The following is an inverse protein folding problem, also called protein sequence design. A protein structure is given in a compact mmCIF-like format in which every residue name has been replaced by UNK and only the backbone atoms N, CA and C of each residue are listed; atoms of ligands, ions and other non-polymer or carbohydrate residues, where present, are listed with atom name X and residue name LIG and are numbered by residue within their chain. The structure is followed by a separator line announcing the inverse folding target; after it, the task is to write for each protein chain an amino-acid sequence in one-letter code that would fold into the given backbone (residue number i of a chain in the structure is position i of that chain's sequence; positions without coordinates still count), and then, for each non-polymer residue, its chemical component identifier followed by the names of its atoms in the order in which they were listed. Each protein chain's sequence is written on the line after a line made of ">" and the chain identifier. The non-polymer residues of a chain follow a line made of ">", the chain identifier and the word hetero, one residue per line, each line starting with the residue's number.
data_IF_281682876249
#
_entry.id   IF_281682876249
#
_cell.length_a   1.000
_cell.length_b   1.000
_cell.length_c   1.000
_cell.angle_alpha   90.00
_cell.angle_beta   90.00
_cell.angle_gamma   90.00
#
_symmetry.space_group_name_H-M   'P 1'
#
loop_
_entity.id
_entity.type
_entity.pdbx_description
1 polymer ?
#
# COMPACT_ATOMS: atom_id res chain seq x y z
N UNK A 1 -23.07 -16.66 -2.72
CA UNK A 1 -22.52 -15.86 -2.85
C UNK A 1 -20.66 -16.05 -2.39
N UNK A 2 -20.44 -17.36 -2.70
CA UNK A 2 -18.86 -17.91 -2.26
C UNK A 2 -18.21 -16.76 -1.89
N UNK A 3 -17.53 -16.89 -0.73
CA UNK A 3 -16.64 -16.11 -0.11
C UNK A 3 -15.20 -16.23 -0.75
N UNK A 4 -15.01 -15.53 -1.55
CA UNK A 4 -13.94 -15.66 -2.42
C UNK A 4 -12.62 -15.81 -1.09
N UNK A 5 -11.96 -17.58 -1.34
CA UNK A 5 -11.04 -17.37 -0.71
C UNK A 5 -9.98 -16.07 -0.41
N UNK A 6 -9.63 -15.48 0.40
CA UNK A 6 -8.90 -14.76 0.38
C UNK A 6 -7.33 -14.18 -0.51
N UNK A 7 -7.32 -13.13 -1.23
CA UNK A 7 -6.40 -13.72 -2.26
C UNK A 7 -4.83 -13.86 -1.72
N UNK A 8 -4.08 -15.14 -1.99
CA UNK A 8 -3.19 -15.36 -1.32
C UNK A 8 -1.89 -14.35 -2.28
N UNK A 9 -1.01 -13.67 -0.87
CA UNK A 9 0.06 -13.09 -0.99
C UNK A 9 1.13 -13.49 -1.58
N UNK A 10 1.28 -13.06 -2.41
CA UNK A 10 2.65 -12.58 -3.42
C UNK A 10 3.40 -13.05 -2.26
N UNK A 11 3.75 -14.94 -2.31
CA UNK A 11 5.04 -15.27 -2.40
C UNK A 11 6.20 -15.58 -3.13
N UNK A 12 7.29 -13.97 -2.19
CA UNK A 12 8.59 -13.41 -3.05
C UNK A 12 9.51 -14.52 -3.05
N UNK A 13 10.55 -14.58 -3.86
CA UNK A 13 11.71 -15.37 -4.01
C UNK A 13 12.43 -15.58 -2.50
N UNK A 14 12.73 -16.44 -1.65
CA UNK A 14 13.28 -16.52 -0.78
C UNK A 14 14.89 -16.50 -1.11
N UNK A 15 15.75 -15.38 -1.79
CA UNK A 15 16.86 -15.88 -2.37
C UNK A 15 18.18 -15.81 -1.32
N UNK A 16 19.04 -17.01 -1.44
CA UNK A 16 20.10 -17.44 -0.84
C UNK A 16 21.24 -16.61 -1.24
N UNK A 17 22.35 -16.28 -0.59
CA UNK A 17 23.52 -16.06 -1.37
C UNK A 17 23.80 -18.07 -2.11
N UNK A 18 24.84 -18.03 -2.50
CA UNK A 18 25.28 -19.40 -3.48
C UNK A 18 26.17 -19.30 -4.11
N UNK A 19 27.30 -19.95 -3.70
CA UNK A 19 28.17 -20.06 -5.00
C UNK A 19 28.40 -20.90 -5.86
N UNK A 20 27.97 -21.17 -7.13
CA UNK A 20 27.97 -21.86 -8.34
C UNK A 20 29.49 -22.31 -8.52
N UNK A 21 29.29 -23.71 -8.96
CA UNK A 21 30.90 -24.36 -9.47
C UNK A 21 30.62 -24.99 -10.51
N UNK A 22 29.55 -24.54 -11.74
CA UNK A 22 29.34 -24.34 -12.46
C UNK A 22 28.92 -23.48 -13.43
N UNK A 23 29.73 -23.40 -14.81
CA UNK A 23 28.66 -21.69 -15.19
C UNK A 23 27.53 -22.34 -15.34
N UNK A 24 26.81 -21.18 -15.11
CA UNK A 24 25.32 -20.85 -14.65
C UNK A 24 24.42 -20.11 -15.51
N UNK A 25 22.92 -19.71 -15.43
CA UNK A 25 22.52 -18.38 -16.56
C UNK A 25 21.60 -17.96 -15.29
N UNK A 26 21.95 -16.41 -15.24
CA UNK A 26 20.93 -15.70 -14.24
C UNK A 26 19.17 -15.67 -15.13
N UNK A 27 18.33 -16.23 -14.36
CA UNK A 27 17.56 -16.19 -14.47
C UNK A 27 16.28 -15.09 -15.03
N UNK A 28 16.57 -14.01 -14.55
CA UNK A 28 15.95 -12.53 -15.04
C UNK A 28 16.76 -12.18 -16.16
N UNK A 29 18.18 -12.11 -15.98
CA UNK A 29 18.87 -10.93 -17.31
C UNK A 29 19.39 -12.33 -18.38
N UNK A 30 18.92 -13.33 -18.26
CA UNK A 30 19.82 -14.18 -19.15
C UNK A 30 21.50 -14.39 -19.79
N UNK A 31 22.04 -13.23 -18.58
CA UNK A 31 23.20 -13.65 -18.63
C UNK A 31 24.25 -14.36 -17.57
N UNK A 32 25.28 -14.86 -18.18
CA UNK A 32 26.40 -15.86 -17.62
C UNK A 32 26.64 -15.82 -15.64
N UNK A 33 26.15 -16.07 -14.98
CA UNK A 33 27.03 -16.32 -13.69
C UNK A 33 28.23 -17.08 -13.71
N UNK A 34 29.23 -16.01 -13.45
CA UNK A 34 31.30 -16.55 -13.57
C UNK A 34 31.24 -17.51 -12.88
N UNK A 35 31.98 -18.68 -12.44
CA UNK A 35 32.14 -19.73 -12.22
C UNK A 35 34.35 -19.39 -12.21
N UNK A 36 34.37 -19.41 -10.79
CA UNK A 36 34.10 -19.59 -9.35
C UNK A 36 33.24 -18.41 -9.00
N UNK A 37 32.10 -17.92 -9.04
CA UNK A 37 31.10 -16.63 -8.84
C UNK A 37 29.96 -16.75 -7.93
N UNK A 38 29.50 -15.72 -7.10
CA UNK A 38 28.67 -15.78 -5.96
C UNK A 38 27.26 -15.10 -7.11
N UNK A 39 26.39 -15.90 -6.21
CA UNK A 39 24.67 -15.17 -6.71
C UNK A 39 24.07 -15.56 -5.36
N UNK A 40 22.77 -15.87 -5.98
CA UNK A 40 21.56 -15.63 -5.14
C UNK A 40 21.08 -16.99 -6.10
N UNK A 41 20.56 -17.91 -5.16
CA UNK A 41 19.94 -18.96 -5.42
C UNK A 41 18.40 -19.03 -4.39
N UNK A 42 17.39 -19.20 -5.15
CA UNK A 42 15.84 -19.56 -4.53
C UNK A 42 16.04 -20.85 -3.63
N UNK A 43 15.36 -21.03 -1.96
CA UNK A 43 15.59 -21.62 -1.09
C UNK A 43 14.33 -22.32 -0.96
N UNK A 44 13.28 -21.81 -2.25
CA UNK A 44 11.81 -22.79 -2.04
C UNK A 44 12.52 -24.01 -2.71
N UNK A 45 11.34 -24.73 -2.56
CA UNK A 45 11.33 -26.33 -3.06
C UNK A 45 10.55 -26.30 -4.28
N UNK A 46 11.51 -26.69 -5.26
CA UNK A 46 11.06 -27.22 -6.62
C UNK A 46 11.17 -25.51 -7.32
N UNK A 47 11.58 -24.51 -6.73
CA UNK A 47 12.13 -23.09 -7.16
C UNK A 47 13.78 -22.99 -7.74
N UNK A 48 13.77 -23.40 -9.08
CA UNK A 48 15.22 -23.51 -9.62
C UNK A 48 15.91 -21.69 -9.81
N UNK A 49 15.20 -20.84 -9.78
CA UNK A 49 15.54 -19.54 -9.76
C UNK A 49 17.10 -18.94 -9.11
N UNK A 50 17.92 -18.66 -10.32
CA UNK A 50 18.93 -18.20 -10.07
C UNK A 50 19.52 -16.98 -10.20
N UNK A 51 19.87 -15.85 -10.24
CA UNK A 51 19.85 -14.65 -9.94
C UNK A 51 21.56 -13.96 -9.67
N UNK A 52 22.20 -12.66 -10.74
CA UNK A 52 23.06 -11.99 -10.38
C UNK A 52 23.16 -11.65 -9.10
N UNK A 53 24.36 -11.37 -8.00
CA UNK A 53 24.52 -10.41 -7.17
C UNK A 53 23.72 -9.38 -7.43
N UNK A 54 23.76 -8.33 -8.40
CA UNK A 54 23.18 -7.17 -8.65
C UNK A 54 22.93 -6.59 -10.02
N UNK A 55 24.03 -5.97 -10.87
CA UNK A 55 23.79 -5.78 -12.15
C UNK A 55 23.78 -7.22 -12.80
N UNK A 56 22.50 -6.67 -13.37
CA UNK A 56 22.32 -7.73 -14.67
C UNK A 56 22.71 -7.58 -15.73
N UNK A 57 22.63 -8.37 -16.95
CA UNK A 57 22.99 -8.00 -18.17
C UNK A 57 21.88 -7.61 -19.14
N UNK A 58 21.68 -6.66 -20.20
CA UNK A 58 21.19 -5.81 -20.95
C UNK A 58 20.28 -5.04 -20.49
N UNK A 59 20.49 -3.84 -19.63
CA UNK A 59 19.87 -2.87 -19.06
C UNK A 59 18.86 -3.12 -17.86
N UNK A 60 19.24 -4.10 -17.44
CA UNK A 60 18.79 -4.89 -15.74
C UNK A 60 19.44 -4.19 -14.59
N UNK A 61 18.40 -3.15 -14.11
CA UNK A 61 19.60 -2.49 -13.22
C UNK A 61 19.30 -2.94 -12.01
N UNK A 62 18.99 -4.11 -11.49
CA UNK A 62 18.82 -5.13 -10.05
C UNK A 62 18.19 -6.76 -10.41
N UNK A 63 18.98 -7.18 -10.89
CA UNK A 63 18.56 -8.91 -10.86
C UNK A 63 17.90 -9.43 -9.99
N UNK A 64 18.33 -8.81 -8.77
CA UNK A 64 18.04 -9.18 -7.08
C UNK A 64 16.56 -8.62 -7.31
N UNK A 65 16.25 -7.57 -7.35
CA UNK A 65 15.60 -6.80 -7.37
C UNK A 65 13.76 -7.57 -8.05
N UNK A 66 14.48 -7.70 -9.38
CA UNK A 66 13.46 -8.34 -10.15
C UNK A 66 13.00 -9.74 -10.50
N UNK A 67 13.86 -10.50 -9.95
CA UNK A 67 13.35 -11.70 -9.28
C UNK A 67 12.40 -11.67 -8.24
N UNK A 68 12.91 -10.72 -6.95
CA UNK A 68 11.40 -10.52 -6.06
C UNK A 68 10.12 -10.18 -6.62
N UNK A 69 10.01 -9.64 -7.99
CA UNK A 69 8.78 -9.09 -8.85
C UNK A 69 7.88 -10.38 -9.04
N UNK A 70 9.02 -11.54 -9.50
CA UNK A 70 8.52 -12.96 -9.83
C UNK A 70 7.95 -13.36 -9.44
N UNK A 71 6.99 -14.11 -9.29
CA UNK A 71 6.90 -15.41 -8.30
C UNK A 71 7.54 -16.92 -8.94
N UNK A 72 7.14 -17.69 -7.27
CA UNK A 72 8.29 -19.15 -7.42
C UNK A 72 7.44 -20.11 -8.82
N UNK A 73 5.78 -20.04 -8.59
CA UNK A 73 5.38 -21.23 -9.60
C UNK A 73 5.66 -20.15 -10.86
N UNK A 74 5.95 -19.23 -11.57
CA UNK A 74 5.43 -18.16 -12.73
C UNK A 74 7.22 -18.46 -13.67
N UNK A 75 8.47 -18.28 -12.65
CA UNK A 75 9.86 -18.47 -13.28
C UNK A 75 10.08 -19.90 -13.68
N UNK A 76 10.67 -19.26 -15.46
CA UNK A 76 11.09 -20.61 -16.45
C UNK A 76 12.63 -20.16 -16.05
N UNK A 77 13.54 -21.46 -16.01
CA UNK A 77 14.93 -21.63 -15.83
C UNK A 77 15.45 -21.20 -17.42
N UNK A 78 15.96 -20.12 -17.85
CA UNK A 78 16.67 -19.53 -18.68
C UNK A 78 17.55 -19.90 -18.78
N UNK A 79 18.43 -19.82 -20.35
CA UNK A 79 19.38 -20.15 -20.89
C UNK A 79 19.51 -19.53 -21.55
N UNK A 80 20.75 -18.57 -21.71
CA UNK A 80 21.09 -17.81 -22.18
C UNK A 80 22.61 -18.00 -23.46
N UNK A 81 22.75 -17.24 -24.44
CA UNK A 81 23.26 -17.54 -25.47
C UNK A 81 24.54 -17.18 -24.89
N UNK A 82 26.01 -18.09 -24.95
CA UNK A 82 27.08 -17.26 -24.15
C UNK A 82 27.64 -16.32 -25.94
N UNK A 83 28.34 -15.21 -25.36
CA UNK A 83 28.84 -14.69 -26.41
C UNK A 83 30.22 -14.05 -25.89
N UNK A 84 31.70 -14.47 -26.95
CA UNK A 84 32.57 -14.13 -26.65
C UNK A 84 32.85 -12.67 -25.59
N UNK A 85 33.06 -12.64 -24.58
CA UNK A 85 33.34 -11.21 -23.42
C UNK A 85 32.40 -11.27 -22.34
N UNK A 86 31.22 -11.77 -22.25
CA UNK A 86 30.55 -12.25 -21.62
C UNK A 86 30.66 -12.17 -19.82
N UNK A 87 32.08 -13.49 -20.06
CA UNK A 87 32.19 -13.80 -18.45
C UNK A 87 33.08 -12.34 -18.51
N UNK A 88 34.36 -11.96 -18.76
CA UNK A 88 35.17 -10.85 -18.78
C UNK A 88 33.85 -9.56 -18.37
N UNK A 89 32.99 -9.29 -19.05
CA UNK A 89 31.27 -8.29 -18.57
C UNK A 89 30.83 -8.41 -17.17
N UNK A 90 30.62 -9.64 -16.92
CA UNK A 90 29.89 -10.11 -15.85
C UNK A 90 31.01 -10.40 -14.57
N UNK A 91 32.09 -10.57 -14.91
CA UNK A 91 33.11 -10.39 -13.15
C UNK A 91 33.47 -9.08 -13.27
N UNK A 92 33.34 -8.01 -14.19
CA UNK A 92 33.45 -6.67 -14.26
C UNK A 92 32.35 -5.94 -13.14
N UNK A 93 30.88 -6.52 -13.54
CA UNK A 93 29.65 -6.52 -13.05
C UNK A 93 29.52 -6.70 -11.63
N UNK A 94 29.93 -7.70 -11.43
CA UNK A 94 30.13 -8.72 -10.23
C UNK A 94 31.10 -7.41 -9.64
N UNK A 95 32.14 -7.16 -9.66
CA UNK A 95 32.71 -6.35 -9.01
C UNK A 95 32.56 -4.70 -8.44
N UNK A 96 31.95 -4.32 -9.99
CA UNK A 96 31.16 -2.96 -9.06
C UNK A 96 30.02 -3.21 -8.01
N UNK A 97 29.35 -4.19 -8.42
CA UNK A 97 28.24 -4.63 -7.56
C UNK A 97 28.58 -4.88 -6.16
N UNK A 98 29.69 -5.70 -5.98
CA UNK A 98 30.17 -5.76 -5.16
C UNK A 98 30.48 -4.54 -3.87
N UNK A 99 31.59 -3.39 -5.01
CA UNK A 99 31.37 -2.13 -4.04
C UNK A 99 29.55 -1.43 -3.54
N UNK A 100 29.25 -1.50 -3.81
CA UNK A 100 27.77 -0.60 -4.33
C UNK A 100 27.19 -1.42 -2.95
N UNK A 101 27.20 -2.80 -3.00
CA UNK A 101 26.74 -3.52 -1.95
C UNK A 101 27.37 -3.02 -0.26
N UNK A 102 28.87 -3.03 -0.72
CA UNK A 102 29.50 -2.67 0.19
C UNK A 102 28.91 -1.04 0.81
N UNK A 103 28.96 -0.10 0.28
CA UNK A 103 28.82 1.32 0.40
C UNK A 103 27.25 0.94 0.69
N UNK A 104 26.17 0.60 0.29
CA UNK A 104 25.06 0.04 1.38
C UNK A 104 25.20 -0.13 2.49
N UNK A 105 25.87 -1.48 2.60
CA UNK A 105 25.93 -2.12 3.47
C UNK A 105 26.84 -1.14 4.95
N UNK A 106 27.84 -0.16 4.37
CA UNK A 106 28.25 1.06 5.14
C UNK A 106 27.49 2.20 5.92
N UNK A 107 27.03 2.53 4.99
CA UNK A 107 25.93 3.54 5.12
C UNK A 107 24.78 2.87 6.27
N UNK A 108 24.23 1.85 6.02
CA UNK A 108 23.45 0.84 6.76
C UNK A 108 23.69 0.95 8.09
N UNK A 109 25.11 0.78 8.58
CA UNK A 109 25.70 0.13 9.70
C UNK A 109 25.94 1.63 10.41
N UNK A 110 26.53 2.24 9.72
CA UNK A 110 26.88 3.85 9.71
C UNK A 110 25.13 4.51 10.51
N UNK A 111 24.10 4.51 9.99
CA UNK A 111 22.78 4.66 10.41
C UNK A 111 22.60 4.12 11.97
N UNK A 112 22.82 2.79 12.12
CA UNK A 112 22.44 1.86 13.47
C UNK A 112 23.92 2.22 14.01
N UNK A 113 25.22 2.55 13.80
CA UNK A 113 25.22 3.23 14.92
C UNK A 113 25.30 4.48 15.40
N UNK A 114 25.01 5.32 14.20
CA UNK A 114 24.20 6.22 15.42
C UNK A 114 22.54 6.21 16.00
N UNK A 115 22.70 5.05 15.67
CA UNK A 115 21.13 5.04 16.72
C UNK A 115 19.70 5.43 16.05
N UNK A 116 20.34 5.42 14.91
CA UNK A 116 18.77 5.93 14.10
C UNK A 116 17.61 5.06 13.49
N UNK A 117 18.37 3.44 13.38
CA UNK A 117 17.09 2.64 13.71
C UNK A 117 16.52 2.47 14.87
N UNK A 118 17.09 2.19 15.65
CA UNK A 118 17.10 2.44 17.69
C UNK A 118 15.90 3.17 17.74
N UNK A 119 15.95 4.44 17.41
CA UNK A 119 15.27 5.69 17.14
C UNK A 119 13.91 5.83 16.59
N UNK A 120 14.18 5.26 15.21
CA UNK A 120 13.08 4.66 14.66
C UNK A 120 12.10 3.83 14.93
N UNK A 121 12.25 2.34 15.70
CA UNK A 121 12.08 1.43 16.36
C UNK A 121 11.25 1.79 17.61
N UNK A 122 11.85 2.88 18.36
CA UNK A 122 11.15 3.69 19.74
C UNK A 122 9.95 4.06 19.15
N UNK A 123 9.86 5.00 18.00
CA UNK A 123 8.62 5.79 17.42
C UNK A 123 7.56 5.04 16.70
N UNK A 124 8.10 3.98 16.24
CA UNK A 124 7.13 2.44 16.32
C UNK A 124 6.55 2.22 16.81
N UNK A 125 7.10 1.96 18.25
CA UNK A 125 6.55 1.43 19.15
C UNK A 125 5.70 2.18 20.34
N UNK A 126 6.28 3.66 20.55
CA UNK A 126 5.97 4.81 21.43
C UNK A 126 4.64 5.41 20.46
N UNK A 127 4.71 4.71 19.06
CA UNK A 127 2.88 5.08 17.99
C UNK A 127 2.10 3.88 18.61
N UNK A 128 2.72 2.79 18.20
CA UNK A 128 2.07 1.57 18.21
C UNK A 128 1.41 1.32 19.92
N UNK A 129 1.81 1.94 20.78
CA UNK A 129 1.56 1.85 21.90
C UNK A 129 0.41 2.90 22.51
N UNK A 130 0.88 4.45 21.73
CA UNK A 130 -0.31 5.30 21.71
C UNK A 130 -1.59 5.02 21.34
N UNK A 131 -1.29 4.24 19.92
CA UNK A 131 -2.77 3.43 19.35
C UNK A 131 -3.18 2.67 20.24
N UNK A 132 -2.67 1.56 20.65
CA UNK A 132 -3.66 0.48 21.53
C UNK A 132 -4.04 1.04 23.00
N UNK A 133 -3.43 1.98 23.69
CA UNK A 133 -3.70 2.85 24.99
C UNK A 133 -5.19 3.77 24.49
N UNK A 134 -5.33 4.28 23.48
CA UNK A 134 -6.36 4.84 22.56
C UNK A 134 -7.58 4.17 22.30
N UNK A 135 -7.41 2.63 22.58
CA UNK A 135 -8.55 1.99 22.34
C UNK A 135 -8.87 1.29 21.28
N UNK A 136 -7.47 1.13 19.99
CA UNK A 136 -7.13 0.83 18.76
C UNK A 136 -7.90 1.10 17.54
N UNK A 137 -8.27 0.23 17.10
CA UNK A 137 -8.90 0.19 16.11
C UNK A 137 -10.77 0.57 16.12
N UNK A 138 -11.09 0.23 17.47
CA UNK A 138 -12.85 0.19 17.52
C UNK A 138 -13.02 1.97 18.58
N UNK A 139 -12.08 2.06 18.75
CA UNK A 139 -12.43 3.95 19.22
C UNK A 139 -12.11 4.82 18.13
N UNK A 140 -10.99 4.46 17.09
CA UNK A 140 -10.80 4.69 16.00
C UNK A 140 -12.11 5.26 14.93
N UNK A 141 -13.22 3.56 15.23
CA UNK A 141 -14.31 3.51 14.45
C UNK A 141 -15.53 4.55 15.00
N UNK A 142 -15.51 4.50 16.44
CA UNK A 142 -16.51 5.18 16.76
C UNK A 142 -15.90 6.61 16.68
N UNK A 143 -14.95 7.09 16.55
CA UNK A 143 -14.82 8.30 16.60
C UNK A 143 -14.91 8.80 14.74
N UNK A 144 -14.30 8.20 14.09
CA UNK A 144 -14.77 8.73 12.94
C UNK A 144 -16.05 8.36 12.24
N UNK A 145 -16.67 7.76 13.12
CA UNK A 145 -18.57 7.78 12.94
C UNK A 145 -19.18 9.61 13.51
N UNK A 146 -18.27 9.44 15.09
CA UNK A 146 -18.64 10.70 15.25
C UNK A 146 -18.43 12.00 14.48
N UNK A 147 -17.15 12.16 13.91
CA UNK A 147 -16.44 12.92 13.04
C UNK A 147 -17.59 13.20 12.03
N UNK A 148 -17.83 12.33 11.50
CA UNK A 148 -18.56 11.99 9.90
C UNK A 148 -20.08 12.70 9.84
N UNK A 149 -20.48 12.04 11.47
CA UNK A 149 -21.92 12.50 11.89
C UNK A 149 -21.88 14.25 11.86
N UNK A 150 -20.95 14.72 13.05
CA UNK A 150 -20.87 16.11 13.17
C UNK A 150 -20.53 16.54 11.72
N UNK A 151 -19.43 16.62 11.03
CA UNK A 151 -19.40 16.69 10.01
C UNK A 151 -20.76 17.49 8.94
N UNK A 152 -21.53 15.98 8.38
CA UNK A 152 -22.79 16.01 8.19
C UNK A 152 -23.81 16.97 8.46
N UNK A 153 -23.60 16.96 10.02
CA UNK A 153 -25.25 18.07 10.94
C UNK A 153 -24.48 19.30 10.59
N UNK A 154 -22.98 19.44 10.88
CA UNK A 154 -23.05 21.31 10.05
C UNK A 154 -22.77 21.69 9.08
N UNK A 155 -22.67 20.54 7.84
CA UNK A 155 -22.69 21.38 6.79
C UNK A 155 -24.26 20.88 5.96
N UNK A 156 -25.30 20.33 6.93
CA UNK A 156 -26.90 20.36 6.65
C UNK A 156 -27.62 21.81 7.35
N UNK A 157 -27.16 22.17 8.44
CA UNK A 157 -27.60 23.21 9.26
C UNK A 157 -26.93 24.52 8.39
N UNK A 158 -25.89 24.80 7.92
CA UNK A 158 -25.32 26.04 7.36
C UNK A 158 -25.96 26.02 5.86
N UNK A 159 -25.96 24.98 4.88
CA UNK A 159 -27.07 24.47 3.62
C UNK A 159 -28.29 24.98 4.32
N UNK A 160 -28.74 24.63 4.83
CA UNK A 160 -30.69 24.95 4.97
C UNK A 160 -30.71 26.01 5.08
N UNK A 161 -30.20 26.88 6.70
CA UNK A 161 -30.07 27.84 6.92
C UNK A 161 -29.95 29.05 5.62
N UNK A 162 -28.33 28.94 5.02
CA UNK A 162 -28.40 29.91 3.69
C UNK A 162 -29.41 29.81 2.78
N UNK A 163 -29.80 28.74 2.37
CA UNK A 163 -30.43 28.74 1.62
C UNK A 163 -32.08 29.25 1.72
N UNK A 164 -32.23 28.47 3.06
CA UNK A 164 -34.12 29.17 3.25
C UNK A 164 -33.85 30.51 3.09
N UNK A 165 -32.98 31.47 4.21
CA UNK A 165 -32.73 32.85 4.11
C UNK A 165 -32.76 33.28 2.60
N UNK A 166 -32.21 33.01 1.90
CA UNK A 166 -31.94 33.38 0.27
C UNK A 166 -33.56 33.10 -0.05
N UNK A 167 -34.17 32.11 -0.12
CA UNK A 167 -35.11 31.81 -0.62
C UNK A 167 -36.10 33.10 -0.17
N UNK A 168 -36.37 32.97 1.51
CA UNK A 168 -37.28 34.38 1.46
C UNK A 168 -36.94 35.49 1.63
N UNK A 169 -35.54 36.16 1.70
CA UNK A 169 -35.17 37.28 1.37
C UNK A 169 -35.70 37.95 -0.21
N UNK A 170 -35.08 36.82 -0.86
CA UNK A 170 -34.56 37.19 -2.42
C UNK A 170 -36.46 36.96 -3.74
N UNK A 171 -36.99 36.16 -3.40
CA UNK A 171 -38.20 35.53 -4.28
C UNK A 171 -39.39 35.83 -3.43
N UNK A 172 -39.76 36.84 -4.12
CA UNK A 172 -40.95 37.27 -3.33
C UNK A 172 -42.13 36.50 -3.95
N UNK A 173 -42.05 35.53 -4.74
CA UNK A 173 -43.36 34.89 -5.12
C UNK A 173 -42.89 33.21 -4.49
N UNK A 174 -42.26 32.70 -3.30
CA UNK A 174 -42.05 31.71 -2.99
C UNK A 174 -42.96 31.51 -1.55
N UNK A 175 -43.32 30.34 -1.61
CA UNK A 175 -44.42 30.20 -0.65
C UNK A 175 -43.19 29.10 0.43
N UNK A 176 -43.81 29.61 1.42
CA UNK A 176 -42.61 29.01 3.10
C UNK A 176 -42.79 27.39 2.50
N UNK A 177 -43.49 26.83 2.13
CA UNK A 177 -43.04 24.99 1.60
C UNK A 177 -42.46 25.10 0.70
N UNK A 178 -42.92 25.92 -0.13
CA UNK A 178 -41.53 25.58 -1.48
C UNK A 178 -40.26 26.28 -1.25
N UNK A 179 -39.57 27.72 -0.20
CA UNK A 179 -38.49 27.73 0.03
C UNK A 179 -38.45 26.48 1.26
N UNK A 180 -38.74 25.79 2.43
CA UNK A 180 -38.21 25.28 2.97
C UNK A 180 -38.01 23.24 2.07
N UNK A 181 -39.04 23.11 0.57
CA UNK A 181 -38.45 22.63 0.16
C UNK A 181 -37.41 22.49 -0.77
N UNK A 182 -36.86 23.22 -1.33
CA UNK A 182 -35.54 23.83 -2.13
C UNK A 182 -34.65 23.78 -0.96
N UNK A 183 -34.42 24.37 0.33
CA UNK A 183 -33.38 24.58 1.36
C UNK A 183 -33.20 22.78 1.83
N UNK A 184 -34.30 22.24 1.87
CA UNK A 184 -34.27 20.64 2.10
C UNK A 184 -33.63 19.51 1.20
N UNK A 185 -33.53 19.95 -0.17
CA UNK A 185 -33.44 19.57 -1.11
C UNK A 185 -31.77 19.87 -1.25
N UNK A 186 -31.35 20.78 -1.01
CA UNK A 186 -30.03 21.85 -1.31
C UNK A 186 -28.92 21.02 0.01
N UNK A 187 -29.75 21.04 0.96
CA UNK A 187 -28.92 20.51 1.79
C UNK A 187 -28.37 19.14 1.82
N UNK A 188 -29.95 18.41 1.67
CA UNK A 188 -30.02 16.37 1.56
C UNK A 188 -28.36 16.62 0.35
N UNK A 189 -28.49 17.12 -0.67
CA UNK A 189 -27.84 17.48 -2.11
C UNK A 189 -25.87 17.43 -1.45
N UNK A 190 -25.78 18.23 -0.99
CA UNK A 190 -24.68 18.36 -0.15
C UNK A 190 -23.99 17.69 0.53
N UNK A 191 -25.17 16.90 1.53
CA UNK A 191 -24.57 15.96 2.39
C UNK A 191 -24.35 14.52 1.79
N UNK A 192 -25.46 14.30 0.78
CA UNK A 192 -24.83 13.65 -0.03
C UNK A 192 -23.84 13.57 -0.84
N UNK A 193 -22.83 14.61 -1.41
CA UNK A 193 -21.94 14.44 -1.79
C UNK A 193 -20.69 14.81 -1.19
N UNK A 194 -21.01 15.33 0.08
CA UNK A 194 -20.04 15.26 0.90
C UNK A 194 -19.58 13.06 1.41
N UNK A 195 -20.92 12.52 1.85
CA UNK A 195 -20.70 11.23 2.05
C UNK A 195 -20.11 10.73 0.79
N UNK A 196 -20.76 10.98 -0.39
CA UNK A 196 -19.70 10.26 -1.66
C UNK A 196 -18.27 10.41 -1.75
N UNK A 197 -18.22 11.79 -1.66
CA UNK A 197 -16.44 11.95 -1.37
C UNK A 197 -15.67 11.21 -0.77
N UNK A 198 -16.69 11.14 0.86
CA UNK A 198 -15.76 10.58 1.82
C UNK A 198 -15.77 8.80 1.58
N UNK A 199 -16.75 8.36 0.98
CA UNK A 199 -16.92 6.62 1.14
C UNK A 199 -16.40 6.20 -0.20
N UNK A 200 -15.69 7.42 -1.61
CA UNK A 200 -14.84 7.25 -2.47
C UNK A 200 -13.57 7.09 -1.68
N UNK A 201 -13.16 8.17 -0.92
CA UNK A 201 -11.71 7.71 -0.17
C UNK A 201 -11.76 7.01 0.60
N UNK A 202 -12.68 6.13 1.35
CA UNK A 202 -12.52 4.88 2.10
C UNK A 202 -12.47 3.70 0.91
N UNK A 203 -13.00 3.97 -0.40
CA UNK A 203 -13.04 2.57 -1.12
C UNK A 203 -11.40 2.74 -1.86
N UNK A 204 -10.78 3.76 -1.83
CA UNK A 204 -9.30 4.15 -2.09
C UNK A 204 -8.59 3.69 -1.22
N UNK A 205 -8.94 4.28 0.06
CA UNK A 205 -8.35 4.02 1.24
C UNK A 205 -8.01 1.94 1.60
N UNK A 206 -9.29 1.67 0.73
CA UNK A 206 -9.37 0.18 1.28
C UNK A 206 -8.72 -0.77 -0.22
N UNK A 207 -8.64 -0.35 -1.27
CA UNK A 207 -8.16 -1.02 -2.11
C UNK A 207 -6.36 -0.76 -1.95
N UNK A 208 -5.77 0.41 -1.77
CA UNK A 208 -4.46 1.00 -1.00
C UNK A 208 -4.16 -0.36 0.21
N UNK A 209 -4.97 -0.43 1.06
CA UNK A 209 -4.24 -1.30 2.00
C UNK A 209 -4.32 -3.18 1.44
N UNK A 210 -5.65 -3.25 0.70
CA UNK A 210 -5.45 -4.68 -0.09
C UNK A 210 -4.27 -4.82 -1.11
N UNK A 211 -3.98 -4.44 -1.40
CA UNK A 211 -2.18 -3.55 -2.13
C UNK A 211 -1.42 -4.17 -1.38
N UNK A 212 -1.06 -2.99 -0.28
CA UNK A 212 -0.15 -3.30 0.84
C UNK A 212 -0.48 -4.93 1.33
N UNK A 213 -1.16 -5.28 1.85
CA UNK A 213 -1.64 -6.61 2.19
C UNK A 213 -1.32 -7.98 1.12
N UNK A 214 -1.58 -7.31 -0.20
CA UNK A 214 -0.94 -8.71 -0.99
C UNK A 214 0.51 -8.59 -1.32
N UNK A 215 0.90 -7.09 -1.28
CA UNK A 215 2.20 -7.09 -1.31
C UNK A 215 3.48 -6.92 -0.46
N UNK A 216 2.56 -7.58 1.19
CA UNK A 216 3.47 -7.47 2.31
C UNK A 216 4.40 -8.15 2.43
N UNK A 217 4.80 -9.42 2.15
CA UNK A 217 5.95 -10.11 2.26
C UNK A 217 6.88 -9.84 0.79
N UNK A 218 6.29 -9.33 0.05
CA UNK A 218 7.44 -8.32 -1.48
C UNK A 218 8.28 -7.10 -0.26
N UNK A 219 7.70 -6.40 0.31
CA UNK A 219 8.25 -4.79 0.47
C UNK A 219 9.11 -5.49 1.82
N UNK A 220 8.61 -6.59 3.03
CA UNK A 220 9.67 -7.32 3.35
C UNK A 220 10.71 -7.49 2.94
N UNK A 221 10.49 -8.61 1.88
CA UNK A 221 11.64 -9.19 0.98
C UNK A 221 12.52 -8.07 0.24
N UNK A 222 12.19 -7.28 -0.01
CA UNK A 222 13.05 -6.01 -0.74
C UNK A 222 13.14 -5.22 0.11
N UNK A 223 12.87 -4.91 0.99
CA UNK A 223 13.90 -3.77 2.02
C UNK A 223 14.44 -4.59 2.57
N UNK A 224 14.21 -6.01 3.13
CA UNK A 224 15.48 -6.59 3.61
C UNK A 224 16.49 -6.76 2.58
N UNK A 225 16.19 -7.29 1.61
CA UNK A 225 17.32 -7.71 0.66
C UNK A 225 18.14 -6.53 -0.51
N UNK A 226 17.18 -5.50 -0.71
CA UNK A 226 17.98 -4.67 -1.30
C UNK A 226 18.42 -3.39 -0.52
N UNK A 227 17.12 -2.77 0.28
CA UNK A 227 17.71 -1.82 1.37
C UNK A 227 18.90 -2.55 2.79
N UNK A 228 19.28 -3.33 3.01
CA UNK A 228 19.66 -3.82 3.76
C UNK A 228 19.04 -4.11 5.54
N UNK A 229 17.86 -3.52 5.31
CA UNK A 229 17.04 -3.16 6.64
C UNK A 229 16.06 -3.88 6.63
N UNK A 230 16.16 -4.86 7.87
CA UNK A 230 15.04 -5.65 8.34
C UNK A 230 14.41 -4.92 9.57
N UNK A 231 12.97 -5.25 8.43
CA UNK A 231 11.54 -4.24 8.83
C UNK A 231 11.38 -5.22 10.39
N UNK A 232 11.53 -6.44 10.51
CA UNK A 232 10.97 -7.19 11.64
C UNK A 232 11.31 -6.73 12.49
N UNK A 233 13.07 -6.20 12.87
CA UNK A 233 13.91 -5.83 14.18
C UNK A 233 13.48 -4.47 14.40
N UNK A 234 13.23 -3.74 13.54
CA UNK A 234 12.27 -2.43 13.67
C UNK A 234 11.01 -2.44 14.43
N UNK A 235 9.72 -3.33 14.18
CA UNK A 235 9.01 -3.70 14.81
C UNK A 235 8.02 -3.28 14.14
N UNK A 236 8.42 -2.84 12.50
CA UNK A 236 7.18 -2.55 11.27
C UNK A 236 6.74 -3.98 11.07
N UNK A 237 5.66 -4.18 11.11
CA UNK A 237 4.65 -5.38 10.75
C UNK A 237 3.63 -4.31 9.69
N UNK A 238 3.95 -4.54 8.68
CA UNK A 238 3.45 -4.14 7.55
C UNK A 238 2.29 -5.06 7.07
N UNK A 239 2.07 -6.81 7.71
CA UNK A 239 0.63 -6.88 7.16
C UNK A 239 -0.23 -6.11 8.76
N UNK A 240 -0.21 -6.66 9.43
CA UNK A 240 -0.86 -5.68 10.81
C UNK A 240 -1.54 -4.48 10.02
N UNK A 241 -0.55 -3.52 10.19
CA UNK A 241 -0.59 -1.69 9.15
C UNK A 241 -1.69 -2.35 7.96
N UNK A 242 -1.86 -3.29 7.16
CA UNK A 242 -2.61 -3.49 5.95
C UNK A 242 -3.95 -3.81 6.52
N UNK A 243 -3.87 -5.10 7.78
CA UNK A 243 -4.78 -5.75 8.52
C UNK A 243 -6.22 -4.28 9.16
N UNK A 244 -5.15 -3.30 9.68
CA UNK A 244 -6.40 -2.37 10.46
C UNK A 244 -6.53 -1.49 9.28
N UNK A 245 -5.56 -1.03 8.15
CA UNK A 245 -6.22 0.09 6.97
C UNK A 245 -7.30 -0.17 6.73
N UNK A 246 -7.68 -2.01 6.10
CA UNK A 246 -8.79 -2.30 5.69
C UNK A 246 -9.19 -2.57 6.48
N UNK A 247 -9.76 -2.55 7.46
CA UNK A 247 -10.68 -2.87 8.24
C UNK A 247 -11.64 -1.33 8.97
N UNK A 248 -10.60 -0.27 9.08
CA UNK A 248 -10.62 1.14 9.79
C UNK A 248 -11.89 1.64 7.98
N UNK A 249 -10.80 1.58 7.16
CA UNK A 249 -11.45 1.71 5.47
C UNK A 249 -12.57 1.80 5.14
N UNK A 250 -12.86 0.54 5.24
CA UNK A 250 -14.04 -0.83 5.23
C UNK A 250 -15.04 0.12 6.08
N UNK A 251 -14.75 0.07 7.45
CA UNK A 251 -15.63 0.88 8.22
C UNK A 251 -16.71 1.91 7.43
N UNK A 252 -15.17 3.07 7.21
CA UNK A 252 -15.58 4.23 6.81
C UNK A 252 -16.28 4.48 5.62
N UNK A 253 -16.00 3.62 4.51
CA UNK A 253 -17.03 3.39 3.86
C UNK A 253 -18.44 3.18 3.48
N UNK A 254 -18.53 1.80 4.57
CA UNK A 254 -19.78 1.38 4.83
C UNK A 254 -20.73 2.86 5.83
N UNK A 255 -20.10 3.24 6.51
CA UNK A 255 -20.57 4.32 7.09
C UNK A 255 -20.95 5.39 6.43
N UNK A 256 -20.11 5.46 5.47
CA UNK A 256 -20.63 6.65 4.90
C UNK A 256 -21.62 6.43 3.70
N UNK A 257 -21.58 5.20 2.90
CA UNK A 257 -22.49 4.77 1.82
C UNK A 257 -23.92 4.95 2.80
N UNK A 258 -24.06 4.32 3.95
CA UNK A 258 -25.21 4.26 4.68
C UNK A 258 -26.10 6.13 4.82
N UNK A 259 -24.76 6.89 5.02
CA UNK A 259 -24.96 8.28 5.09
C UNK A 259 -25.63 8.77 3.73
N UNK A 260 -25.21 8.21 2.28
CA UNK A 260 -25.35 9.11 1.24
C UNK A 260 -26.40 8.42 0.96
N UNK A 261 -27.15 7.17 1.08
CA UNK A 261 -28.37 6.36 1.04
C UNK A 261 -29.61 7.28 1.72
N UNK A 262 -29.28 7.89 3.12
CA UNK A 262 -30.16 8.68 3.99
C UNK A 262 -30.13 10.00 3.15
N UNK A 263 -29.36 11.14 3.03
CA UNK A 263 -29.04 11.83 2.60
C UNK A 263 -30.02 11.93 0.57
N UNK A 264 -30.05 11.01 -0.15
CA UNK A 264 -30.81 10.66 -1.23
C UNK A 264 -31.98 10.09 -0.93
N UNK A 265 -32.28 10.02 -0.10
CA UNK A 265 -34.03 9.52 -0.24
C UNK A 265 -34.64 10.81 0.62
N UNK A 266 -33.89 11.28 1.57
CA UNK A 266 -34.44 12.75 2.03
C UNK A 266 -34.44 13.70 0.67
N UNK A 267 -33.37 13.86 0.24
CA UNK A 267 -33.25 14.99 -1.87
C UNK A 267 -34.41 14.30 -2.45
N UNK A 268 -34.53 13.07 -2.56
CA UNK A 268 -35.79 12.77 -3.97
C UNK A 268 -37.27 12.94 -3.07
N UNK A 269 -37.58 12.52 -2.04
CA UNK A 269 -38.57 13.55 -0.97
C UNK A 269 -38.47 14.99 -0.83
N UNK A 270 -37.99 15.79 -1.26
CA UNK A 270 -37.90 17.33 -0.83
C UNK A 270 -38.33 17.59 -2.35
N UNK A 271 -37.55 16.66 -3.58
CA UNK A 271 -37.55 17.18 -4.70
C UNK A 271 -39.12 16.68 -5.31
N UNK A 272 -39.37 15.90 -4.77
CA UNK A 272 -40.91 15.04 -5.05
C UNK A 272 -42.31 16.46 -4.37
N UNK A 273 -41.52 16.92 -3.66
CA UNK A 273 -42.92 17.96 -2.87
C UNK A 273 -42.46 19.38 -3.23
N UNK A 274 -41.57 19.52 -4.60
CA UNK A 274 -41.15 20.80 -5.10
C UNK A 274 -42.20 20.17 -6.48
#
# INVERSE_FOLDING_TARGET
>A
MSASSPPKPLCAHSLVPAVFWTPTYCCVCSGIIPWPGGGYKCSNQGCEMTVHRWIGHHGVENCRADALLTKCPDHRVRKGNYNFGDLSKAIKNDFNSSIEEQVVKGIVDKQRKLGKLDALAEKVSSVTWLWRAYGGVQRARSDLFKYQALLGSVFAVLTTGVVFLACTLYMTDFSYKDAAAVSSAQAASNVMTLFGVIALLGMLGRHGSMKLLLRAELIKAWTKSIMLIDLDEIGVDVEAVARVGLELTGHMAAVAGGGFIVALAVWLRSVAAL
#
